data_IF_230252261293
#
_entry.id   IF_230252261293
#
_cell.length_a   1.000
_cell.length_b   1.000
_cell.length_c   1.000
_cell.angle_alpha   90.00
_cell.angle_beta   90.00
_cell.angle_gamma   90.00
#
_symmetry.space_group_name_H-M   'P 1'
#
loop_
_entity.id
_entity.type
_entity.pdbx_description
1 polymer ?
#
# COMPACT_ATOMS: atom_id res chain seq x y z
N UNK A 1 -3.83 11.93 58.79
CA UNK A 1 -4.38 11.23 57.19
C UNK A 1 -3.93 10.99 56.15
N UNK A 2 -3.70 9.53 55.93
CA UNK A 2 -3.60 9.35 54.04
C UNK A 2 -4.55 9.05 53.52
N UNK A 3 -4.98 9.63 52.37
CA UNK A 3 -5.81 9.12 51.56
C UNK A 3 -4.98 8.93 50.19
N UNK A 4 -4.59 7.84 50.14
CA UNK A 4 -3.66 7.40 48.34
C UNK A 4 -5.47 6.89 48.28
N UNK A 5 -6.16 7.22 46.59
CA UNK A 5 -6.34 6.50 46.03
C UNK A 5 -7.42 7.56 44.60
N UNK A 6 -7.23 7.42 43.71
CA UNK A 6 -6.72 6.12 42.84
C UNK A 6 -5.87 6.28 41.74
N UNK A 7 -5.17 5.75 40.97
CA UNK A 7 -4.46 5.06 40.13
C UNK A 7 -5.50 4.73 38.97
N UNK A 8 -6.57 4.87 38.55
CA UNK A 8 -7.27 4.96 37.62
C UNK A 8 -6.17 4.61 35.95
N UNK A 9 -5.54 3.27 36.12
CA UNK A 9 -4.94 2.12 34.86
C UNK A 9 -5.93 2.57 33.72
N UNK A 10 -5.48 4.00 32.76
CA UNK A 10 -5.56 3.75 31.71
C UNK A 10 -4.88 2.79 31.09
N UNK A 11 -5.52 1.67 30.33
CA UNK A 11 -5.00 0.62 29.31
C UNK A 11 -5.42 1.34 28.61
N UNK A 12 -4.83 2.33 28.07
CA UNK A 12 -4.87 3.65 26.70
C UNK A 12 -3.52 2.82 25.80
N UNK A 13 -4.28 2.23 24.64
CA UNK A 13 -3.58 2.21 23.62
C UNK A 13 -3.26 3.77 23.11
N UNK A 14 -1.35 4.27 23.16
CA UNK A 14 -0.99 5.09 23.36
C UNK A 14 -1.69 5.61 21.67
N UNK A 15 -2.48 7.39 21.34
CA UNK A 15 -3.02 7.24 20.24
C UNK A 15 -1.66 7.14 19.01
N UNK A 16 -0.67 6.93 19.03
CA UNK A 16 -0.04 6.60 17.83
C UNK A 16 -0.13 4.88 17.88
N UNK A 17 -0.02 4.09 18.57
CA UNK A 17 -0.28 2.83 18.29
C UNK A 17 -1.29 2.45 17.64
N UNK A 18 -2.22 3.19 18.01
CA UNK A 18 -3.92 2.87 17.00
C UNK A 18 -3.54 3.64 15.74
N UNK A 19 -3.09 4.43 15.66
CA UNK A 19 -3.04 5.20 14.03
C UNK A 19 -2.03 4.04 13.23
N UNK A 20 -0.90 3.48 13.40
CA UNK A 20 0.02 2.52 13.31
C UNK A 20 -0.84 1.30 12.63
N UNK A 21 -1.78 1.24 13.97
CA UNK A 21 -2.46 -0.47 13.53
C UNK A 21 -3.20 0.13 12.15
N UNK A 22 -4.35 1.28 12.10
CA UNK A 22 -4.97 1.78 11.29
C UNK A 22 -4.62 1.82 9.85
N UNK A 23 -3.65 2.35 9.75
CA UNK A 23 -2.35 2.43 8.35
C UNK A 23 -2.21 1.13 7.95
N UNK A 24 -1.86 0.12 9.01
CA UNK A 24 -1.57 -1.29 8.72
C UNK A 24 -2.69 -1.94 8.25
N UNK A 25 -3.97 -1.78 8.56
CA UNK A 25 -4.74 -2.25 7.91
C UNK A 25 -5.06 -1.99 6.77
N UNK A 26 -5.31 -0.78 6.45
CA UNK A 26 -5.40 -0.09 5.41
C UNK A 26 -4.70 -0.77 4.11
N UNK A 27 -3.06 -0.71 4.71
CA UNK A 27 -2.31 -1.31 3.59
C UNK A 27 -2.47 -2.67 3.67
N UNK A 28 -3.12 -3.65 4.28
CA UNK A 28 -3.56 -4.49 4.06
C UNK A 28 -4.61 -4.56 2.42
N UNK A 29 -5.16 -3.97 3.30
CA UNK A 29 -7.15 -3.95 2.54
C UNK A 29 -6.67 -4.21 0.81
N UNK A 30 -6.07 -2.33 0.86
CA UNK A 30 -5.41 -1.91 -0.34
C UNK A 30 -4.32 -2.67 -0.63
N UNK A 31 -3.69 -3.20 -0.59
CA UNK A 31 -2.53 -4.68 -1.29
C UNK A 31 -3.50 -5.76 -1.50
N UNK A 32 -3.98 -6.29 -0.88
CA UNK A 32 -5.47 -7.45 -1.81
C UNK A 32 -6.24 -6.76 -2.62
N UNK A 33 -6.44 -5.57 -2.58
CA UNK A 33 -6.97 -5.01 -4.06
C UNK A 33 -6.10 -5.34 -5.44
N UNK A 34 -4.74 -4.93 -4.93
CA UNK A 34 -4.03 -4.99 -6.01
C UNK A 34 -3.55 -6.14 -6.37
N UNK A 35 -3.24 -7.06 -5.67
CA UNK A 35 -3.57 -8.30 -6.14
C UNK A 35 -4.36 -9.03 -6.50
N UNK A 36 -5.97 -8.56 -6.43
CA UNK A 36 -6.70 -9.38 -6.84
C UNK A 36 -6.89 -9.05 -8.72
N UNK A 37 -6.61 -7.52 -8.76
CA UNK A 37 -6.44 -6.79 -10.25
C UNK A 37 -5.16 -7.45 -10.65
N UNK A 38 -3.97 -7.66 -10.46
CA UNK A 38 -2.38 -9.00 -10.68
C UNK A 38 -3.41 -10.65 -11.00
N UNK A 39 -4.44 -10.40 -10.31
CA UNK A 39 -4.70 -12.73 -10.59
C UNK A 39 -5.71 -12.29 -11.59
N UNK A 40 -6.40 -10.95 -11.68
CA UNK A 40 -7.34 -10.27 -12.95
C UNK A 40 -6.40 -10.99 -14.21
N UNK A 41 -5.80 -10.21 -14.46
CA UNK A 41 -4.30 -10.42 -15.99
C UNK A 41 -4.21 -12.31 -15.81
N UNK A 42 -3.21 -12.39 -14.66
CA UNK A 42 -3.28 -13.76 -15.23
C UNK A 42 -4.27 -14.97 -15.66
N UNK A 43 -5.51 -14.52 -14.79
CA UNK A 43 -6.96 -15.58 -15.18
C UNK A 43 -7.28 -15.18 -16.73
N UNK A 44 -7.03 -13.78 -17.52
CA UNK A 44 -7.34 -13.42 -18.58
C UNK A 44 -6.38 -14.29 -19.35
N UNK A 45 -5.20 -13.99 -18.92
CA UNK A 45 -4.30 -14.94 -20.06
C UNK A 45 -4.05 -16.67 -20.11
N UNK A 46 -5.09 -16.90 -18.63
CA UNK A 46 -5.61 -18.12 -18.57
C UNK A 46 -6.37 -18.41 -19.66
N UNK A 47 -7.37 -18.04 -19.78
CA UNK A 47 -9.05 -18.11 -20.31
C UNK A 47 -9.06 -17.86 -21.66
N UNK A 48 -8.47 -16.42 -22.10
CA UNK A 48 -8.93 -15.99 -23.40
C UNK A 48 -7.57 -16.11 -24.21
N UNK A 49 -7.85 -16.65 -25.29
CA UNK A 49 -6.76 -17.43 -25.98
C UNK A 49 -6.10 -16.51 -27.00
N UNK A 50 -7.08 -15.09 -27.17
CA UNK A 50 -6.01 -13.99 -27.86
C UNK A 50 -5.30 -13.15 -26.89
N UNK A 51 -5.71 -12.71 -25.65
CA UNK A 51 -4.89 -12.36 -24.60
C UNK A 51 -3.75 -12.75 -24.80
N UNK A 52 -2.50 -11.48 -24.42
CA UNK A 52 -0.95 -12.06 -24.34
C UNK A 52 -0.53 -10.67 -23.66
N UNK A 53 0.44 -11.23 -22.52
CA UNK A 53 0.67 -9.89 -21.87
C UNK A 53 1.48 -9.00 -22.42
N UNK A 54 2.42 -9.69 -23.14
CA UNK A 54 3.28 -8.78 -24.63
C UNK A 54 2.55 -7.88 -25.28
N UNK A 55 1.28 -7.96 -25.63
CA UNK A 55 0.55 -6.57 -26.70
C UNK A 55 -0.03 -5.51 -25.62
N UNK A 56 0.22 -4.30 -26.50
CA UNK A 56 0.56 -2.94 -26.12
C UNK A 56 -1.10 -2.74 -25.34
N UNK A 57 -1.01 -1.88 -23.93
CA UNK A 57 -2.39 -2.01 -23.70
C UNK A 57 -2.44 -0.34 -24.23
N UNK A 58 -3.64 -0.65 -24.49
CA UNK A 58 -4.51 0.29 -25.41
C UNK A 58 -5.85 1.26 -24.61
N UNK A 59 -5.64 2.17 -23.94
CA UNK A 59 -5.88 3.20 -23.24
C UNK A 59 -7.71 3.05 -23.21
N UNK A 60 -8.16 3.38 -24.88
CA UNK A 60 -9.04 3.71 -25.44
C UNK A 60 -9.90 2.10 -25.29
N UNK A 61 -9.13 1.46 -25.23
CA UNK A 61 -9.94 -0.18 -25.43
C UNK A 61 -10.34 -0.21 -23.63
N UNK A 62 -9.32 -0.15 -22.76
CA UNK A 62 -9.34 -0.46 -21.25
C UNK A 62 -9.33 0.49 -20.33
N UNK A 63 -9.87 1.66 -20.82
CA UNK A 63 -9.87 2.59 -19.97
C UNK A 63 -10.50 2.65 -18.40
N UNK A 64 -11.61 1.69 -18.05
CA UNK A 64 -11.83 1.14 -17.06
C UNK A 64 -10.77 0.66 -16.25
N UNK A 65 -10.10 -0.36 -16.73
CA UNK A 65 -8.69 -1.01 -16.12
C UNK A 65 -7.76 0.64 -15.91
N UNK A 66 -7.39 0.93 -16.79
CA UNK A 66 -6.44 2.23 -16.96
C UNK A 66 -7.06 2.76 -15.52
N UNK A 67 -8.46 3.93 -15.06
CA UNK A 67 -8.74 4.54 -14.20
C UNK A 67 -8.91 3.57 -12.90
N UNK A 68 -8.76 2.26 -13.13
CA UNK A 68 -8.59 1.14 -11.97
C UNK A 68 -7.04 1.38 -11.24
N UNK A 69 -6.47 0.98 -12.00
CA UNK A 69 -4.45 1.25 -11.74
C UNK A 69 -4.04 2.70 -11.28
N UNK A 70 -4.65 3.48 -11.96
CA UNK A 70 -4.29 5.15 -11.36
C UNK A 70 -5.07 5.14 -10.30
N UNK A 71 -5.83 4.53 -9.93
CA UNK A 71 -7.03 4.77 -8.55
C UNK A 71 -5.95 4.14 -7.62
N UNK A 72 -5.24 2.67 -7.47
CA UNK A 72 -4.57 1.87 -6.87
C UNK A 72 -3.18 2.42 -6.70
N UNK A 73 -2.79 3.52 -7.37
CA UNK A 73 -1.28 4.04 -7.53
C UNK A 73 -1.51 5.18 -6.60
N UNK A 74 -3.03 6.03 -6.50
CA UNK A 74 -3.09 7.10 -5.69
C UNK A 74 -3.72 6.43 -4.29
N UNK A 75 -3.99 5.78 -4.21
CA UNK A 75 -4.10 5.21 -3.06
C UNK A 75 -2.74 4.83 -2.06
N UNK A 76 -2.02 4.18 -2.84
CA UNK A 76 -0.51 3.81 -2.60
C UNK A 76 0.33 5.03 -1.84
N UNK A 77 0.36 6.32 -2.85
CA UNK A 77 1.00 7.73 -2.60
C UNK A 77 0.00 8.09 -1.00
N UNK A 78 -1.46 7.97 -1.63
CA UNK A 78 -1.93 8.47 0.18
C UNK A 78 -1.61 7.65 1.18
N UNK A 79 -0.96 6.25 1.20
CA UNK A 79 -0.95 5.62 2.51
C UNK A 79 0.47 5.79 2.61
N UNK A 80 1.36 5.79 2.05
CA UNK A 80 2.30 6.47 1.67
C UNK A 80 3.15 7.79 2.28
N UNK A 81 1.90 8.40 2.04
CA UNK A 81 2.46 10.16 2.75
C UNK A 81 1.99 9.79 4.66
N UNK A 82 0.91 9.05 4.65
CA UNK A 82 0.23 8.33 6.25
C UNK A 82 1.67 8.25 6.52
N UNK A 83 1.74 6.71 6.13
CA UNK A 83 3.37 6.18 6.75
C UNK A 83 4.40 7.06 6.67
N UNK A 84 4.81 8.16 5.80
CA UNK A 84 5.62 9.20 5.91
C UNK A 84 5.25 9.91 7.35
N UNK A 85 4.37 10.77 8.01
CA UNK A 85 3.80 11.03 8.74
C UNK A 85 4.18 10.71 10.37
N UNK A 86 3.30 9.39 10.11
CA UNK A 86 3.67 8.40 11.28
C UNK A 86 5.32 8.93 11.76
N UNK A 87 5.81 8.31 10.76
CA UNK A 87 7.21 7.75 10.83
C UNK A 87 8.76 9.45 11.37
N UNK A 88 8.03 10.50 10.51
CA UNK A 88 8.47 11.79 10.71
C UNK A 88 8.00 12.45 12.45
N UNK A 89 6.70 12.05 13.14
CA UNK A 89 6.73 11.99 14.29
C UNK A 89 6.95 11.22 15.21
N UNK A 90 7.70 10.31 15.09
CA UNK A 90 7.80 8.87 15.94
C UNK A 90 9.41 8.76 15.91
N UNK A 91 10.19 9.26 15.37
CA UNK A 91 11.77 9.10 15.22
C UNK A 91 13.02 10.33 14.44
N UNK A 92 13.82 10.44 15.21
CA UNK A 92 14.79 11.47 14.73
C UNK A 92 15.05 11.14 13.30
N UNK A 93 14.39 11.37 12.41
CA UNK A 93 14.86 11.71 11.11
C UNK A 93 15.80 11.01 9.87
N UNK A 94 16.31 9.81 10.49
CA UNK A 94 17.89 9.39 9.61
C UNK A 94 17.54 8.57 8.92
N UNK A 95 16.29 8.22 8.28
CA UNK A 95 15.65 7.29 7.15
C UNK A 95 15.65 8.10 6.42
N UNK A 96 16.18 7.72 5.25
CA UNK A 96 15.35 8.07 4.04
C UNK A 96 14.39 7.36 3.14
N UNK A 97 13.45 8.43 3.41
CA UNK A 97 11.98 7.77 3.34
C UNK A 97 11.63 7.34 1.73
N UNK A 98 12.27 8.36 1.12
CA UNK A 98 12.05 8.27 -0.64
C UNK A 98 12.75 6.96 -0.60
N UNK A 99 13.93 7.07 -0.15
CA UNK A 99 14.63 5.64 -0.80
C UNK A 99 14.02 4.03 -0.48
N UNK A 100 13.53 3.96 1.02
CA UNK A 100 13.07 3.02 1.43
C UNK A 100 11.45 2.57 0.82
N UNK A 101 10.77 3.73 0.73
CA UNK A 101 9.74 3.71 -0.17
C UNK A 101 9.68 4.21 -0.93
N UNK A 102 9.63 4.28 -2.53
CA UNK A 102 10.15 5.20 -3.55
C UNK A 102 8.27 5.84 -3.93
N UNK A 103 8.34 6.97 -4.98
CA UNK A 103 7.05 6.65 -5.89
C UNK A 103 7.01 6.38 -6.86
N UNK A 104 5.80 5.09 -7.36
CA UNK A 104 5.86 4.58 -8.38
C UNK A 104 4.45 4.98 -8.91
N UNK A 105 5.28 4.70 -10.24
CA UNK A 105 4.25 4.67 -11.53
C UNK A 105 4.00 4.09 -12.26
N UNK A 106 2.47 3.85 -13.02
CA UNK A 106 2.26 2.55 -13.56
C UNK A 106 2.19 2.73 -15.27
N UNK A 107 3.28 1.88 -15.59
CA UNK A 107 3.62 2.24 -17.17
C UNK A 107 2.55 0.71 -17.38
N UNK A 108 2.34 1.93 -18.36
CA UNK A 108 0.45 1.35 -19.69
C UNK A 108 1.43 1.13 -20.99
N UNK A 109 2.63 0.56 -21.41
CA UNK A 109 3.12 -0.05 -22.71
C UNK A 109 3.10 -0.92 -23.16
N UNK A 110 2.86 -2.03 -22.22
CA UNK A 110 1.94 -3.20 -22.21
C UNK A 110 1.41 -3.70 -20.89
N UNK A 111 0.54 -4.91 -21.64
CA UNK A 111 -0.27 -5.38 -19.91
C UNK A 111 0.72 -6.17 -19.52
N UNK A 112 2.14 -6.53 -19.28
CA UNK A 112 2.88 -6.74 -19.21
C UNK A 112 4.00 -5.64 -18.11
N UNK A 113 4.28 -4.73 -18.21
CA UNK A 113 4.51 -3.67 -17.93
C UNK A 113 3.36 -3.08 -16.91
N UNK A 114 2.32 -3.11 -17.18
CA UNK A 114 1.15 -2.68 -16.27
C UNK A 114 1.06 -4.05 -14.81
N UNK A 115 1.21 -4.98 -15.18
CA UNK A 115 1.09 -6.14 -14.13
C UNK A 115 2.21 -6.13 -13.33
N UNK A 116 3.60 -5.68 -14.22
CA UNK A 116 4.82 -5.34 -13.41
C UNK A 116 4.95 -3.98 -12.49
N UNK A 117 4.18 -3.40 -12.81
CA UNK A 117 3.79 -2.33 -12.13
C UNK A 117 2.79 -2.17 -10.77
N UNK A 118 2.00 -2.69 -10.92
CA UNK A 118 1.05 -3.40 -9.73
C UNK A 118 1.98 -4.67 -9.11
N UNK A 119 2.91 -5.10 -9.34
CA UNK A 119 3.72 -6.41 -9.04
C UNK A 119 4.34 -5.60 -7.40
N UNK A 120 4.63 -4.51 -8.19
CA UNK A 120 5.66 -3.67 -7.31
C UNK A 120 5.22 -2.61 -6.77
N UNK A 121 3.85 -2.16 -7.11
CA UNK A 121 2.65 -1.54 -5.73
C UNK A 121 2.30 -2.38 -4.82
N UNK A 122 2.34 -3.78 -4.73
CA UNK A 122 1.87 -4.60 -4.16
C UNK A 122 2.63 -4.66 -3.12
N UNK A 123 4.29 -4.59 -3.42
CA UNK A 123 5.22 -5.71 -2.49
C UNK A 123 5.45 -4.12 -1.74
N UNK A 124 6.15 -3.27 -2.69
CA UNK A 124 5.70 -1.87 -1.47
C UNK A 124 4.57 -1.39 -0.16
N UNK A 125 3.35 -2.07 -1.08
CA UNK A 125 2.35 -1.57 0.46
C UNK A 125 2.76 -2.26 1.54
N UNK A 126 3.01 -4.11 1.04
CA UNK A 126 3.58 -5.09 1.62
C UNK A 126 4.93 -4.54 2.94
N UNK A 127 5.63 -4.15 2.16
CA UNK A 127 7.06 -3.69 2.97
C UNK A 127 6.73 -2.80 4.19
N UNK A 128 6.06 -1.40 3.64
CA UNK A 128 4.83 -0.37 4.30
C UNK A 128 4.47 -0.79 5.83
N UNK A 129 3.38 -2.03 5.29
CA UNK A 129 2.69 -2.53 6.25
C UNK A 129 3.71 -3.64 7.71
N UNK A 130 4.95 -4.37 6.78
CA UNK A 130 5.64 -4.60 7.62
C UNK A 130 6.68 -3.58 8.47
N UNK A 131 6.63 -2.42 7.97
CA UNK A 131 7.39 -1.47 9.05
C UNK A 131 6.38 -0.75 9.92
N UNK A 132 5.35 -0.61 9.36
CA UNK A 132 4.23 -0.19 9.96
C UNK A 132 4.56 -1.04 11.58
N UNK A 133 4.18 -2.28 11.28
CA UNK A 133 4.50 -3.44 12.82
C UNK A 133 6.05 -3.22 13.49
N UNK A 134 7.05 -2.88 12.45
CA UNK A 134 7.65 -2.63 13.71
C UNK A 134 8.20 -1.84 14.39
N UNK A 135 7.52 -0.58 14.02
CA UNK A 135 7.38 0.92 14.78
C UNK A 135 6.58 0.63 16.04
N UNK A 136 5.35 -0.74 16.35
CA UNK A 136 5.10 -0.99 17.52
C UNK A 136 5.52 -1.76 18.80
N UNK A 137 6.76 -2.52 18.12
CA UNK A 137 8.08 -2.70 19.03
C UNK A 137 7.89 -4.26 19.03
#
# INVERSE_FOLDING_TARGET
MREMKGRNGSNGESPLRSVIIAVGERLDSHSNKVFTMLKGFELKQVNDTKFRLNQPFLPAENSLTEASLKGMQREYESLRRDVRNITESSFDSRVDFEKLFPRLDINFESYYSAAVSLLNLYYQMQLMKLYCFQLLG
#
